data_IF_393878088525
#
_entry.id   IF_393878088525
#
_cell.length_a   1.000
_cell.length_b   1.000
_cell.length_c   1.000
_cell.angle_alpha   90.00
_cell.angle_beta   90.00
_cell.angle_gamma   90.00
#
_symmetry.space_group_name_H-M   'P 1'
#
loop_
_entity.id
_entity.type
_entity.pdbx_description
1 polymer ?
#
# COMPACT_ATOMS: atom_id res chain seq x y z
N UNK A 1 -19.46 9.01 12.98
CA UNK A 1 -20.19 7.90 12.76
C UNK A 1 -19.60 6.71 11.85
N UNK A 2 -19.11 6.06 12.07
CA UNK A 2 -17.99 5.35 11.00
C UNK A 2 -18.59 4.37 10.55
N UNK A 3 -19.94 3.47 11.07
CA UNK A 3 -20.86 2.62 10.19
C UNK A 3 -21.85 3.05 9.69
N UNK A 4 -22.47 4.41 9.68
CA UNK A 4 -22.82 5.05 8.21
C UNK A 4 -22.00 5.44 7.17
N UNK A 5 -20.89 5.86 7.44
CA UNK A 5 -19.86 5.73 6.05
C UNK A 5 -19.34 4.72 5.43
N UNK A 6 -19.65 3.60 6.14
CA UNK A 6 -19.29 1.99 5.73
C UNK A 6 -20.02 1.88 5.12
N UNK A 7 -21.35 1.92 5.13
CA UNK A 7 -22.73 1.45 4.54
C UNK A 7 -22.83 2.35 3.13
N UNK A 8 -22.92 3.35 2.87
CA UNK A 8 -22.13 4.08 1.96
C UNK A 8 -21.23 3.81 0.80
N UNK A 9 -20.16 2.85 1.33
CA UNK A 9 -19.50 2.23 0.60
C UNK A 9 -18.22 3.78 0.05
N UNK A 10 -18.23 4.61 0.70
CA UNK A 10 -17.43 5.65 0.40
C UNK A 10 -15.77 5.67 1.19
N UNK A 11 -15.89 4.57 2.34
CA UNK A 11 -14.43 4.35 3.18
C UNK A 11 -14.43 3.03 3.58
N UNK A 12 -13.70 2.22 3.58
CA UNK A 12 -13.68 0.75 4.10
C UNK A 12 -13.49 1.64 5.74
N UNK A 13 -13.99 0.43 6.58
CA UNK A 13 -13.99 0.12 8.05
C UNK A 13 -12.60 -0.32 8.71
N UNK A 14 -11.58 0.59 9.62
CA UNK A 14 -10.78 -0.12 10.51
C UNK A 14 -11.35 -0.90 11.60
N UNK A 15 -12.60 -1.08 12.08
CA UNK A 15 -12.94 -1.83 12.86
C UNK A 15 -13.24 -3.62 11.97
N UNK A 16 -12.63 -4.50 12.29
CA UNK A 16 -13.13 -5.86 12.11
C UNK A 16 -14.54 -6.43 12.18
N UNK A 17 -15.19 -5.28 13.13
CA UNK A 17 -16.65 -5.84 13.70
C UNK A 17 -17.54 -5.28 12.59
N UNK A 18 -17.19 -4.64 11.53
CA UNK A 18 -17.71 -3.83 10.63
C UNK A 18 -18.11 -4.33 9.53
N UNK A 19 -17.08 -5.30 9.20
CA UNK A 19 -17.03 -5.72 7.85
C UNK A 19 -18.25 -6.37 6.84
N UNK A 20 -19.24 -6.98 7.99
CA UNK A 20 -20.57 -7.68 7.65
C UNK A 20 -21.34 -6.13 7.08
N UNK A 21 -20.97 -4.61 7.42
CA UNK A 21 -21.50 -3.69 7.24
C UNK A 21 -21.46 -3.42 5.39
N UNK A 22 -20.18 -3.64 4.90
CA UNK A 22 -20.15 -3.68 3.68
C UNK A 22 -21.06 -4.48 2.31
N UNK A 23 -22.04 -3.39 1.76
CA UNK A 23 -22.92 -4.32 1.09
C UNK A 23 -22.48 -3.97 -0.21
N UNK A 24 -21.42 -3.89 -0.69
CA UNK A 24 -21.44 -3.75 -2.14
C UNK A 24 -20.56 -5.29 -2.40
N UNK A 25 -20.46 -6.20 -3.30
CA UNK A 25 -19.80 -7.50 -3.34
C UNK A 25 -18.62 -7.41 -3.33
N UNK A 26 -17.95 -6.39 -4.59
CA UNK A 26 -16.26 -6.18 -4.74
C UNK A 26 -15.90 -5.59 -3.92
N UNK A 27 -16.65 -4.71 -2.59
CA UNK A 27 -15.73 -3.71 -1.81
C UNK A 27 -16.02 -4.60 -0.26
N UNK A 28 -17.12 -5.66 -0.16
CA UNK A 28 -16.61 -6.32 0.80
C UNK A 28 -15.64 -7.84 0.70
N UNK A 29 -15.18 -8.19 -0.73
CA UNK A 29 -13.81 -9.09 -1.38
C UNK A 29 -12.78 -8.29 -0.89
N UNK A 30 -12.59 -6.66 -1.02
CA UNK A 30 -11.51 -5.89 -0.53
C UNK A 30 -11.12 -5.76 0.63
N UNK A 31 -12.67 -5.30 1.42
CA UNK A 31 -12.76 -4.88 3.07
C UNK A 31 -12.03 -6.67 3.91
N UNK A 32 -12.35 -7.34 3.26
CA UNK A 32 -11.84 -8.57 3.91
C UNK A 32 -10.61 -8.81 3.82
N UNK A 33 -9.62 -8.51 2.78
CA UNK A 33 -8.29 -8.57 2.91
C UNK A 33 -7.33 -7.85 4.07
N UNK A 34 -8.23 -6.99 4.75
CA UNK A 34 -7.70 -6.43 6.14
C UNK A 34 -7.47 -7.30 7.36
N UNK A 35 -8.25 -8.08 7.07
CA UNK A 35 -8.49 -9.07 8.06
C UNK A 35 -7.30 -10.38 8.17
N UNK A 36 -6.75 -10.58 7.02
CA UNK A 36 -6.23 -11.81 6.91
C UNK A 36 -4.83 -11.25 8.11
N UNK A 37 -4.11 -12.40 8.23
CA UNK A 37 -3.15 -12.95 9.21
C UNK A 37 -2.13 -12.26 8.99
N UNK A 38 -1.80 -12.56 7.67
CA UNK A 38 -0.42 -11.80 6.86
C UNK A 38 -0.40 -10.43 6.82
N UNK A 39 -1.60 -9.89 6.92
CA UNK A 39 -1.99 -8.49 5.98
C UNK A 39 -1.05 -7.55 6.82
N UNK A 40 -0.46 -6.41 6.79
CA UNK A 40 0.68 -5.37 7.07
C UNK A 40 0.66 -4.29 6.57
N UNK A 41 0.08 -2.81 7.37
CA UNK A 41 -0.12 -1.57 7.08
C UNK A 41 1.40 -1.47 6.37
N UNK A 42 1.39 -0.60 5.05
CA UNK A 42 2.51 -0.55 3.97
C UNK A 42 3.00 1.14 4.44
N UNK A 43 3.47 1.61 5.64
CA UNK A 43 3.57 2.38 6.39
C UNK A 43 5.23 2.56 7.00
N UNK A 44 6.08 3.32 6.06
CA UNK A 44 7.49 3.47 6.12
C UNK A 44 7.51 4.77 7.13
N UNK A 45 6.86 5.78 7.89
CA UNK A 45 6.88 7.15 8.40
C UNK A 45 6.65 7.91 7.41
N UNK A 46 7.17 9.36 7.63
CA UNK A 46 6.98 10.42 6.75
C UNK A 46 7.72 9.65 5.38
N UNK A 47 8.36 9.55 5.03
CA UNK A 47 8.98 8.88 3.85
C UNK A 47 8.02 7.44 2.92
N UNK A 48 7.11 7.35 3.29
CA UNK A 48 5.89 6.30 2.96
C UNK A 48 6.01 6.74 1.41
N UNK A 49 5.35 7.75 1.12
CA UNK A 49 5.58 8.30 -0.23
C UNK A 49 6.61 7.88 -1.29
N UNK A 50 7.51 8.65 -0.91
CA UNK A 50 9.16 8.73 -1.37
C UNK A 50 9.30 7.12 -1.79
N UNK A 51 8.94 6.12 -0.72
CA UNK A 51 8.94 4.37 -0.65
C UNK A 51 8.48 4.38 -1.66
N UNK A 52 7.13 4.13 -1.97
CA UNK A 52 6.46 3.56 -2.93
C UNK A 52 6.32 4.69 -3.92
N UNK A 53 7.37 5.51 -4.44
CA UNK A 53 7.25 6.19 -5.43
C UNK A 53 8.87 5.23 -6.29
N UNK A 54 9.56 5.61 -5.21
CA UNK A 54 11.11 4.63 -5.47
C UNK A 54 10.83 2.93 -6.01
N UNK A 55 9.89 2.58 -5.36
CA UNK A 55 9.88 0.97 -5.47
C UNK A 55 8.98 1.23 -7.01
N UNK A 56 7.67 1.51 -7.21
CA UNK A 56 6.96 2.06 -8.40
C UNK A 56 7.39 2.02 -9.98
N UNK A 57 8.83 2.62 -9.68
CA UNK A 57 9.79 3.23 -10.91
C UNK A 57 10.39 1.82 -10.88
N UNK A 58 11.08 1.46 -10.35
CA UNK A 58 11.92 0.20 -10.05
C UNK A 58 10.97 -1.04 -10.76
N UNK A 59 9.42 -1.40 -10.70
CA UNK A 59 8.17 -2.29 -10.86
C UNK A 59 8.07 -1.59 -12.96
N UNK A 60 7.75 -0.49 -12.76
CA UNK A 60 8.10 -0.01 -14.18
C UNK A 60 9.05 0.04 -15.19
N UNK A 61 10.42 0.41 -15.06
CA UNK A 61 11.26 -0.40 -15.18
C UNK A 61 11.73 -1.75 -15.58
N UNK A 62 11.57 -2.37 -14.93
CA UNK A 62 11.34 -3.90 -15.22
C UNK A 62 10.36 -4.19 -16.06
N UNK A 63 8.91 -3.61 -16.03
CA UNK A 63 7.88 -4.14 -16.78
C UNK A 63 8.22 -3.78 -17.76
N UNK A 64 8.90 -2.45 -18.40
CA UNK A 64 8.75 -2.06 -19.70
C UNK A 64 10.09 -2.76 -20.24
N UNK A 65 11.11 -3.35 -19.63
CA UNK A 65 12.18 -3.79 -19.87
C UNK A 65 13.67 -3.06 -19.87
N UNK A 66 13.31 -1.99 -19.74
CA UNK A 66 14.94 -1.08 -19.57
C UNK A 66 15.81 -1.75 -18.46
N UNK A 67 15.44 -1.94 -17.83
CA UNK A 67 16.99 -2.64 -16.79
C UNK A 67 15.80 -4.10 -16.49
N UNK A 68 16.85 -4.84 -15.90
CA UNK A 68 16.79 -6.61 -15.17
C UNK A 68 16.52 -6.13 -13.79
N UNK A 69 15.74 -7.03 -13.21
CA UNK A 69 14.97 -6.77 -11.82
C UNK A 69 16.30 -6.45 -10.88
N UNK A 70 17.59 -7.03 -11.12
CA UNK A 70 18.64 -7.12 -10.36
C UNK A 70 18.41 -5.71 -10.09
N UNK A 71 19.03 -4.72 -11.24
CA UNK A 71 19.52 -3.83 -11.34
C UNK A 71 18.18 -2.42 -10.96
N UNK A 72 17.27 -2.53 -11.47
CA UNK A 72 16.07 -1.88 -10.90
C UNK A 72 16.11 -1.45 -9.60
N UNK A 73 16.00 -3.04 -8.72
CA UNK A 73 15.40 -2.63 -7.05
C UNK A 73 17.25 -2.16 -6.52
N UNK A 74 18.18 -2.75 -6.79
CA UNK A 74 19.36 -2.04 -6.58
C UNK A 74 19.58 -0.39 -6.63
N UNK A 75 18.80 0.23 -7.64
CA UNK A 75 18.71 1.63 -7.80
C UNK A 75 17.81 2.28 -6.76
N UNK A 76 16.73 1.58 -6.65
CA UNK A 76 16.00 1.89 -6.13
C UNK A 76 16.06 2.13 -4.30
N UNK A 77 16.74 0.87 -3.96
CA UNK A 77 17.46 0.55 -2.61
C UNK A 77 18.25 2.00 -2.70
N UNK A 78 19.29 2.45 -3.10
CA UNK A 78 20.03 3.84 -3.25
C UNK A 78 18.90 5.15 -2.81
N UNK A 79 18.48 5.27 -3.63
CA UNK A 79 17.56 6.28 -3.70
C UNK A 79 16.37 5.88 -2.30
N UNK A 80 16.07 5.14 -2.20
CA UNK A 80 15.26 4.84 -0.57
C UNK A 80 16.40 5.24 0.34
N UNK A 81 17.40 4.48 0.63
CA UNK A 81 18.37 5.17 1.36
C UNK A 81 18.58 6.41 1.81
N UNK A 82 18.69 7.17 0.43
CA UNK A 82 19.06 8.68 0.77
C UNK A 82 17.70 9.19 1.26
N UNK A 83 16.62 8.63 1.37
CA UNK A 83 15.41 9.43 1.59
C UNK A 83 15.83 8.84 3.21
N UNK A 84 15.46 8.13 3.85
CA UNK A 84 15.82 7.59 5.05
C UNK A 84 16.90 8.61 6.00
N UNK A 85 18.00 8.81 5.05
CA UNK A 85 18.93 9.46 5.87
C UNK A 85 19.21 10.49 5.84
N UNK A 86 18.14 11.28 5.38
CA UNK A 86 17.48 12.80 5.11
C UNK A 86 16.80 13.48 6.76
N UNK A 87 16.26 11.92 7.10
CA UNK A 87 15.48 12.28 7.78
C UNK A 87 16.03 11.90 9.17
N UNK A 88 16.83 11.70 9.71
CA UNK A 88 17.63 11.38 10.85
C UNK A 88 18.13 12.43 11.28
#
# INVERSE_FOLDING_TARGET
NQGEIVATGFAYSTHPEQLDMVVDPNDAAISRGGSFELTRVAYWGPNTGKINDAISQALERVYLGDQDVTEAFEQANEEIQGYLDEVQ
#
